data_IF_653468653623
#
_entry.id   IF_653468653623
#
_cell.length_a   1.000
_cell.length_b   1.000
_cell.length_c   1.000
_cell.angle_alpha   90.00
_cell.angle_beta   90.00
_cell.angle_gamma   90.00
#
_symmetry.space_group_name_H-M   'P 1'
#
loop_
_entity.id
_entity.type
_entity.pdbx_description
1 polymer ?
#
# COMPACT_ATOMS: atom_id res chain seq x y z
N UNK A 1 -11.84 -6.24 21.93
CA UNK A 1 -11.71 -5.47 20.69
C UNK A 1 -13.18 -4.96 20.15
N UNK A 2 -13.00 -3.51 19.91
CA UNK A 2 -14.47 -3.10 19.76
C UNK A 2 -15.12 -3.47 18.43
N UNK A 3 -16.35 -3.59 18.09
CA UNK A 3 -16.84 -4.75 17.12
C UNK A 3 -17.36 -3.51 16.21
N UNK A 4 -17.20 -2.39 16.83
CA UNK A 4 -18.08 -0.72 16.11
C UNK A 4 -17.23 0.04 16.00
N UNK A 5 -15.88 -0.21 15.95
CA UNK A 5 -14.55 0.46 15.80
C UNK A 5 -14.60 0.87 14.94
N UNK A 6 -14.26 2.55 14.36
CA UNK A 6 -13.58 3.21 13.63
C UNK A 6 -12.21 4.32 13.77
N UNK A 7 -11.41 3.87 12.91
CA UNK A 7 -10.19 4.49 13.32
C UNK A 7 -9.49 5.69 11.80
N UNK A 8 -9.87 6.71 11.97
CA UNK A 8 -9.23 7.29 10.62
C UNK A 8 -7.25 7.16 11.07
N UNK A 9 -6.79 6.92 10.21
CA UNK A 9 -5.05 6.93 9.45
C UNK A 9 -5.09 7.91 8.62
N UNK A 10 -4.48 8.88 9.33
CA UNK A 10 -4.03 10.19 8.40
C UNK A 10 -2.04 9.86 8.08
N UNK A 11 -2.18 10.20 7.07
CA UNK A 11 -0.43 10.46 6.82
C UNK A 11 -0.31 11.81 6.02
N UNK A 12 0.38 12.39 6.81
CA UNK A 12 0.53 13.52 5.93
C UNK A 12 2.34 13.84 5.97
N UNK A 13 2.99 14.11 4.78
CA UNK A 13 4.36 14.17 4.78
C UNK A 13 4.18 15.42 4.11
N UNK A 14 5.86 16.30 4.62
CA UNK A 14 6.31 17.40 3.77
C UNK A 14 7.90 17.16 3.95
N UNK A 15 7.90 16.45 3.03
CA UNK A 15 9.17 16.19 2.32
C UNK A 15 10.17 17.45 1.82
N UNK A 16 9.28 18.52 1.09
CA UNK A 16 9.94 19.37 0.60
C UNK A 16 10.79 20.43 2.06
N UNK A 17 10.20 20.42 2.47
CA UNK A 17 10.71 21.26 4.09
C UNK A 17 12.32 20.48 4.13
N UNK A 18 12.57 19.31 3.96
CA UNK A 18 13.98 18.83 4.14
C UNK A 18 14.70 18.60 2.86
N UNK A 19 14.37 19.81 1.57
CA UNK A 19 15.19 20.27 0.85
C UNK A 19 16.30 20.51 1.37
N UNK A 20 17.47 20.53 0.60
CA UNK A 20 18.91 20.93 1.01
C UNK A 20 19.67 21.45 -0.14
N UNK A 21 20.11 22.47 -0.21
CA UNK A 21 20.77 22.98 -2.06
C UNK A 21 22.52 22.25 -1.61
N UNK A 22 22.54 21.54 -1.22
CA UNK A 22 24.01 20.97 -1.29
C UNK A 22 24.28 19.85 -2.54
N UNK A 23 25.54 19.79 -2.71
CA UNK A 23 25.86 19.35 -3.85
C UNK A 23 26.81 17.76 -3.50
N UNK A 24 25.44 17.06 -2.89
CA UNK A 24 25.84 15.33 -2.87
C UNK A 24 25.25 14.33 -3.16
N UNK A 25 25.46 13.21 -4.03
CA UNK A 25 24.63 12.43 -4.81
C UNK A 25 22.88 12.28 -4.10
N UNK A 26 23.12 11.72 -2.47
CA UNK A 26 21.68 11.30 -1.76
C UNK A 26 20.86 12.59 -1.87
N UNK A 27 21.44 13.70 -1.44
CA UNK A 27 20.69 14.79 -1.46
C UNK A 27 20.03 15.26 -2.98
N UNK A 28 21.04 15.28 -3.60
CA UNK A 28 20.45 15.22 -5.29
C UNK A 28 18.59 14.42 -5.88
N UNK A 29 19.40 12.69 -5.29
CA UNK A 29 18.56 11.82 -5.78
C UNK A 29 17.20 12.23 -4.78
N UNK A 30 17.20 12.25 -3.79
CA UNK A 30 16.17 12.94 -3.05
C UNK A 30 15.34 13.88 -3.24
N UNK A 31 16.06 15.09 -3.35
CA UNK A 31 16.09 16.49 -4.02
C UNK A 31 14.41 16.29 -5.38
N UNK A 32 14.99 15.12 -5.60
CA UNK A 32 14.53 14.63 -7.46
C UNK A 32 13.27 13.64 -7.64
N UNK A 33 13.05 13.18 -5.93
CA UNK A 33 12.46 11.71 -6.15
C UNK A 33 11.32 12.34 -4.99
N UNK A 34 11.84 13.08 -3.72
CA UNK A 34 10.70 13.19 -2.26
C UNK A 34 9.23 14.34 -2.99
N UNK A 35 8.25 14.41 -2.81
CA UNK A 35 7.31 15.43 -2.80
C UNK A 35 6.38 15.31 -1.67
N UNK A 36 5.65 16.48 -1.05
CA UNK A 36 4.49 16.57 -0.28
C UNK A 36 3.82 15.65 -0.74
N UNK A 37 2.78 14.97 0.12
CA UNK A 37 1.62 14.39 0.24
C UNK A 37 0.86 13.89 1.15
N UNK A 38 -0.36 14.00 1.38
CA UNK A 38 -1.28 13.69 2.19
C UNK A 38 -2.33 12.70 1.85
N UNK A 39 -2.57 11.39 2.67
CA UNK A 39 -3.76 10.74 2.87
C UNK A 39 -4.21 10.07 3.88
N UNK A 40 -5.46 9.37 4.02
CA UNK A 40 -6.57 9.39 4.79
C UNK A 40 -6.91 7.99 4.33
N UNK A 41 -7.13 7.06 5.54
CA UNK A 41 -7.98 5.50 5.38
C UNK A 41 -8.67 5.53 6.56
N UNK A 42 -9.79 5.60 6.69
CA UNK A 42 -10.91 4.61 7.32
C UNK A 42 -10.81 2.87 7.39
N UNK A 43 -10.47 2.66 9.18
CA UNK A 43 -10.35 1.71 9.11
C UNK A 43 -11.74 1.34 10.07
N UNK A 44 -12.19 0.23 9.82
CA UNK A 44 -13.55 -0.15 10.26
C UNK A 44 -13.45 -1.51 10.90
N UNK A 45 -14.33 -2.29 12.18
CA UNK A 45 -14.57 -3.20 11.98
C UNK A 45 -15.18 -3.83 10.78
N UNK A 46 -14.91 -5.02 11.11
CA UNK A 46 -15.62 -6.06 10.12
C UNK A 46 -17.41 -5.72 10.40
N UNK A 47 -17.98 -5.85 11.52
CA UNK A 47 -19.46 -5.02 11.94
C UNK A 47 -19.55 -4.49 11.49
N UNK A 48 -18.92 -3.24 11.64
CA UNK A 48 -19.21 -1.72 11.14
C UNK A 48 -18.97 -1.82 9.42
N UNK A 49 -18.15 -2.04 9.07
CA UNK A 49 -18.24 -2.28 7.44
C UNK A 49 -19.59 -3.25 6.97
N UNK A 50 -20.40 -3.85 7.81
CA UNK A 50 -20.81 -4.81 7.44
C UNK A 50 -22.65 -3.69 7.22
N UNK A 51 -22.70 -3.42 8.02
CA UNK A 51 -23.43 -2.64 8.35
C UNK A 51 -23.82 -1.10 6.86
N UNK A 52 -22.86 -0.70 6.85
CA UNK A 52 -22.88 0.23 5.51
C UNK A 52 -22.82 0.04 3.96
N UNK A 53 -22.51 -1.82 4.07
CA UNK A 53 -22.65 -2.18 2.58
C UNK A 53 -21.46 -1.54 1.47
N UNK A 54 -20.62 -0.83 1.68
CA UNK A 54 -19.92 -0.39 1.22
C UNK A 54 -19.06 -1.19 0.97
N UNK A 55 -18.08 -0.79 -0.41
CA UNK A 55 -17.06 -1.53 -1.10
C UNK A 55 -15.73 -1.60 -0.34
N UNK A 56 -14.84 -2.48 -0.13
CA UNK A 56 -13.60 -1.60 0.64
C UNK A 56 -12.45 -3.16 0.70
N UNK A 57 -11.19 -2.88 1.28
CA UNK A 57 -10.15 -3.80 1.23
C UNK A 57 -10.45 -4.41 2.73
N UNK A 58 -10.73 -5.68 2.67
CA UNK A 58 -10.50 -6.55 4.11
C UNK A 58 -9.14 -6.78 3.83
N UNK A 59 -8.53 -5.98 5.75
CA UNK A 59 -6.75 -6.55 5.92
C UNK A 59 -7.03 -7.91 6.51
N UNK A 60 -6.67 -8.62 5.59
CA UNK A 60 -6.22 -10.28 5.68
C UNK A 60 -5.01 -10.66 7.03
N UNK A 61 -4.17 -9.68 6.56
CA UNK A 61 -2.85 -9.84 7.47
C UNK A 61 -1.71 -9.24 7.23
N UNK A 62 -0.69 -8.88 7.88
CA UNK A 62 0.50 -8.08 7.43
C UNK A 62 1.28 -9.31 8.51
N UNK A 63 2.77 -8.77 7.76
CA UNK A 63 4.39 -8.98 8.09
C UNK A 63 5.26 -7.68 7.75
N UNK A 64 5.86 -8.08 9.05
CA UNK A 64 7.06 -6.94 9.05
C UNK A 64 8.36 -7.95 9.19
N UNK A 65 9.52 -7.29 8.25
CA UNK A 65 10.57 -8.10 8.19
C UNK A 65 11.72 -6.55 8.92
N UNK A 66 13.01 -7.02 9.71
CA UNK A 66 13.69 -5.90 9.25
C UNK A 66 15.13 -6.65 9.06
N UNK A 67 15.82 -5.79 7.90
CA UNK A 67 16.98 -6.34 7.27
C UNK A 67 18.00 -5.40 7.43
N UNK A 68 18.74 -6.12 8.43
CA UNK A 68 20.00 -5.75 9.20
C UNK A 68 21.19 -5.16 8.43
N UNK A 69 21.30 -6.03 7.67
CA UNK A 69 22.12 -6.01 6.40
C UNK A 69 22.20 -4.54 5.62
N UNK A 70 20.94 -4.18 5.37
CA UNK A 70 20.30 -3.02 4.93
C UNK A 70 20.38 -1.73 5.58
N UNK A 71 21.17 -1.57 7.09
CA UNK A 71 20.66 -0.88 8.11
C UNK A 71 21.36 0.59 8.19
N UNK A 72 22.34 0.87 7.28
CA UNK A 72 23.36 1.88 6.45
C UNK A 72 22.66 2.39 5.20
N UNK A 73 21.78 1.64 4.27
CA UNK A 73 21.60 1.99 3.51
C UNK A 73 20.49 3.15 3.04
N UNK A 74 19.47 3.34 4.00
CA UNK A 74 18.66 4.25 4.03
C UNK A 74 18.47 4.50 5.68
N UNK A 75 18.08 6.14 5.81
CA UNK A 75 18.30 6.32 7.31
C UNK A 75 17.99 8.17 7.31
N UNK A 76 18.26 8.73 8.45
CA UNK A 76 18.51 10.05 8.65
C UNK A 76 19.69 10.41 9.85
N UNK A 77 20.69 10.96 9.27
CA UNK A 77 21.75 12.08 10.15
C UNK A 77 21.08 12.73 10.48
N UNK A 78 20.98 12.88 12.23
CA UNK A 78 20.84 14.18 12.84
C UNK A 78 21.96 14.76 12.98
N UNK A 79 22.11 16.36 12.34
CA UNK A 79 22.77 17.33 12.49
C UNK A 79 22.53 18.59 13.36
N UNK A 80 23.64 19.54 13.86
CA UNK A 80 23.06 20.50 14.79
C UNK A 80 22.09 21.43 13.97
N UNK A 81 22.31 21.47 12.92
CA UNK A 81 20.82 22.12 12.19
C UNK A 81 19.56 22.04 11.50
N UNK A 82 19.98 20.70 10.47
CA UNK A 82 19.26 19.86 10.25
C UNK A 82 19.64 18.13 10.43
N UNK A 83 18.12 17.22 9.63
CA UNK A 83 18.14 16.06 9.34
C UNK A 83 18.71 15.88 8.12
N UNK A 84 19.64 15.13 7.74
CA UNK A 84 19.99 14.57 6.21
C UNK A 84 19.53 13.07 5.64
N UNK A 85 19.12 13.06 4.71
CA UNK A 85 18.46 11.97 4.87
C UNK A 85 19.97 10.93 4.15
N UNK A 86 19.95 10.26 4.55
CA UNK A 86 20.81 9.13 3.92
C UNK A 86 20.04 7.90 2.35
N UNK A 87 20.51 8.25 1.60
CA UNK A 87 19.74 7.36 0.10
C UNK A 87 20.72 6.62 -0.41
N UNK A 88 21.34 5.06 -0.08
CA UNK A 88 22.40 4.77 -0.98
C UNK A 88 21.87 4.46 -2.36
N UNK A 89 22.96 4.66 -3.21
CA UNK A 89 22.21 4.25 -4.20
C UNK A 89 22.08 3.06 -4.90
N UNK A 90 22.80 1.85 -3.96
CA UNK A 90 22.92 0.86 -3.77
C UNK A 90 21.14 -0.45 -3.49
N UNK A 91 20.07 0.44 -2.94
CA UNK A 91 19.26 0.34 -2.49
C UNK A 91 18.33 -0.41 -3.23
N UNK A 92 18.20 -0.41 -4.41
CA UNK A 92 17.02 -0.92 -5.84
C UNK A 92 17.78 -2.04 -6.04
N UNK A 93 19.42 -2.23 -5.77
CA UNK A 93 19.75 -3.59 -6.20
C UNK A 93 19.61 -4.60 -4.65
N UNK A 94 19.54 -4.27 -3.84
CA UNK A 94 19.62 -4.73 -2.69
C UNK A 94 17.94 -5.07 -2.13
N UNK A 95 16.70 -4.26 -2.83
CA UNK A 95 16.16 -4.70 -2.74
C UNK A 95 15.60 -5.58 -3.43
N UNK A 96 15.91 -6.14 -4.74
CA UNK A 96 15.56 -6.53 -5.76
C UNK A 96 16.52 -8.47 -5.35
N UNK A 97 17.60 -8.00 -4.62
CA UNK A 97 18.44 -9.03 -4.34
C UNK A 97 17.44 -9.49 -3.20
N UNK A 98 16.74 -9.10 -2.48
CA UNK A 98 15.87 -9.58 -1.23
C UNK A 98 14.88 -9.70 -1.51
N UNK A 99 13.82 -9.41 -2.52
CA UNK A 99 12.56 -9.15 -2.85
C UNK A 99 11.98 -10.81 -2.68
N UNK A 100 12.36 -11.72 -3.40
CA UNK A 100 11.95 -12.83 -3.56
C UNK A 100 11.29 -13.63 -2.40
N UNK A 101 12.72 -13.42 -1.62
CA UNK A 101 12.93 -14.26 -0.45
C UNK A 101 11.98 -13.12 0.78
N UNK A 102 11.57 -12.15 0.89
CA UNK A 102 10.40 -11.17 1.58
C UNK A 102 9.28 -11.59 1.08
N UNK A 103 8.82 -11.85 -0.50
CA UNK A 103 7.44 -12.16 -0.35
C UNK A 103 7.17 -13.75 -0.34
N UNK A 104 8.42 -14.75 -0.34
CA UNK A 104 8.15 -16.03 0.13
C UNK A 104 7.55 -16.18 1.68
N UNK A 105 8.61 -15.25 2.52
CA UNK A 105 8.33 -15.46 3.52
C UNK A 105 7.02 -15.00 4.11
N UNK A 106 6.59 -13.65 3.64
CA UNK A 106 5.21 -13.19 3.92
C UNK A 106 4.09 -14.05 3.27
N UNK A 107 4.15 -14.67 2.00
CA UNK A 107 3.18 -15.38 1.43
C UNK A 107 2.94 -16.67 2.97
N UNK A 108 4.31 -17.73 3.27
CA UNK A 108 4.56 -18.22 4.13
C UNK A 108 3.58 -17.87 5.06
N UNK A 109 3.71 -16.85 6.06
CA UNK A 109 3.11 -16.35 7.54
C UNK A 109 1.30 -16.34 6.90
N UNK A 110 1.38 -15.22 5.66
CA UNK A 110 -0.18 -14.84 5.28
C UNK A 110 -0.55 -15.74 4.76
N UNK A 111 -0.52 -17.00 4.68
CA UNK A 111 -0.79 -18.56 4.01
C UNK A 111 -1.27 -18.25 2.67
N UNK A 112 -0.28 -17.26 2.09
CA UNK A 112 -0.57 -17.21 0.44
C UNK A 112 0.56 -17.50 -0.83
N UNK A 113 -0.17 -17.96 -1.59
CA UNK A 113 0.72 -18.16 -2.76
C UNK A 113 0.93 -16.79 -3.78
N UNK A 114 2.11 -16.47 -3.99
CA UNK A 114 2.53 -15.12 -5.01
C UNK A 114 1.42 -15.52 -6.45
N UNK A 115 1.24 -16.57 -6.76
CA UNK A 115 0.61 -16.95 -8.17
C UNK A 115 -1.14 -16.37 -7.89
N UNK A 116 -1.47 -16.41 -6.86
CA UNK A 116 -2.81 -16.29 -6.21
C UNK A 116 -2.76 -14.70 -5.85
N UNK A 117 -2.25 -13.64 -6.26
CA UNK A 117 -2.32 -12.25 -5.72
C UNK A 117 -2.70 -11.34 -7.25
N UNK A 118 -3.70 -10.96 -7.25
CA UNK A 118 -4.20 -10.56 -8.34
C UNK A 118 -3.61 -9.22 -9.24
N UNK A 119 -3.12 -8.06 -7.59
CA UNK A 119 -2.76 -6.70 -8.03
C UNK A 119 -1.87 -6.53 -6.75
N UNK A 120 -0.46 -5.71 -7.20
CA UNK A 120 0.52 -5.32 -6.89
C UNK A 120 0.52 -3.96 -6.06
N UNK A 121 0.75 -3.36 -5.23
CA UNK A 121 0.28 -2.34 -4.69
C UNK A 121 2.09 -1.98 -4.07
N UNK A 122 3.00 -2.09 -4.96
CA UNK A 122 4.27 -1.49 -4.08
C UNK A 122 4.76 -0.41 -4.20
N UNK A 123 5.10 0.54 -2.82
CA UNK A 123 5.66 1.22 -2.56
C UNK A 123 6.67 2.15 -3.26
N UNK A 124 6.22 3.06 -4.45
CA UNK A 124 7.05 3.82 -5.38
C UNK A 124 8.17 4.37 -4.69
N UNK A 125 9.71 3.61 -4.35
CA UNK A 125 10.34 4.56 -3.33
C UNK A 125 11.30 5.14 -4.09
N UNK A 126 11.07 4.72 -5.71
CA UNK A 126 11.98 5.11 -6.52
C UNK A 126 11.55 4.20 -7.67
N UNK A 127 11.78 4.86 -8.99
CA UNK A 127 11.68 4.03 -10.16
C UNK A 127 12.37 3.17 -10.38
N UNK A 128 14.28 2.97 -10.04
CA UNK A 128 15.05 2.15 -10.00
C UNK A 128 14.58 0.84 -9.24
N UNK A 129 14.07 1.29 -7.88
CA UNK A 129 13.07 -0.12 -6.95
C UNK A 129 12.26 -0.57 -7.56
N UNK A 130 11.14 -0.11 -8.24
CA UNK A 130 10.12 -0.40 -8.47
C UNK A 130 10.93 -1.45 -9.78
N UNK A 131 11.81 -1.21 -10.60
CA UNK A 131 12.72 -1.82 -12.08
C UNK A 131 13.11 -3.09 -11.44
N UNK A 132 13.96 -2.94 -10.44
CA UNK A 132 14.35 -4.37 -9.37
C UNK A 132 13.70 -5.12 -9.50
N UNK A 133 12.33 -4.98 -8.46
CA UNK A 133 11.06 -5.63 -7.91
C UNK A 133 10.58 -6.55 -9.07
N UNK A 134 9.90 -5.16 -10.26
CA UNK A 134 9.74 -5.38 -11.08
C UNK A 134 10.26 -7.11 -12.04
N UNK A 135 12.00 -6.96 -12.22
CA UNK A 135 12.62 -7.74 -12.93
C UNK A 135 12.80 -8.73 -11.80
N UNK A 136 13.08 -8.98 -10.75
CA UNK A 136 13.31 -10.16 -9.49
C UNK A 136 11.88 -10.94 -9.78
N UNK A 137 10.65 -10.00 -9.45
CA UNK A 137 9.71 -10.77 -9.24
C UNK A 137 9.39 -11.29 -10.64
N UNK A 138 9.73 -11.15 -11.74
CA UNK A 138 9.18 -11.35 -13.16
C UNK A 138 7.46 -10.72 -13.24
N UNK A 139 7.76 -9.64 -12.65
CA UNK A 139 6.12 -9.24 -12.67
C UNK A 139 5.88 -8.31 -14.29
N UNK A 140 4.52 -8.50 -14.75
CA UNK A 140 4.01 -7.63 -15.93
C UNK A 140 3.87 -6.38 -15.51
N UNK A 141 4.01 -5.61 -16.91
CA UNK A 141 3.52 -3.81 -16.97
C UNK A 141 2.26 -3.44 -16.25
N UNK A 142 1.18 -4.55 -16.57
CA UNK A 142 0.15 -4.45 -15.62
C UNK A 142 0.26 -4.15 -14.42
N UNK A 143 0.94 -5.58 -13.17
CA UNK A 143 1.16 -5.76 -12.05
C UNK A 143 1.47 -4.66 -11.89
N UNK A 144 2.59 -3.98 -12.16
CA UNK A 144 3.36 -2.66 -11.49
C UNK A 144 2.66 -1.24 -12.09
N UNK A 145 1.52 -1.13 -12.77
CA UNK A 145 0.93 0.02 -13.36
C UNK A 145 0.76 1.18 -12.71
N UNK A 146 0.34 0.32 -11.79
CA UNK A 146 -0.55 1.69 -10.39
C UNK A 146 0.73 1.98 -9.60
N UNK A 147 1.88 1.62 -9.36
CA UNK A 147 3.25 2.39 -8.93
C UNK A 147 3.84 2.77 -9.39
N UNK A 148 3.91 2.64 -11.08
CA UNK A 148 4.58 3.46 -11.95
C UNK A 148 3.76 5.06 -11.65
N UNK A 149 2.51 4.69 -11.96
CA UNK A 149 1.53 6.07 -12.27
C UNK A 149 1.85 6.80 -11.05
N UNK A 150 1.36 6.36 -10.31
CA UNK A 150 1.60 7.37 -8.63
C UNK A 150 3.09 8.35 -8.62
N UNK A 151 4.37 7.16 -8.87
CA UNK A 151 5.54 7.64 -9.25
C UNK A 151 5.67 9.02 -9.88
N UNK A 152 5.09 8.57 -11.36
CA UNK A 152 5.12 9.65 -12.44
C UNK A 152 4.49 10.99 -11.91
N UNK A 153 3.24 10.86 -11.34
CA UNK A 153 2.74 11.51 -11.07
C UNK A 153 2.71 12.42 -9.78
N UNK A 154 2.86 12.13 -8.46
CA UNK A 154 2.87 12.72 -7.56
C UNK A 154 4.14 12.85 -6.71
N UNK A 155 5.53 11.51 -7.52
CA UNK A 155 6.73 11.30 -6.88
C UNK A 155 6.72 10.52 -5.78
N UNK A 156 7.54 10.42 -4.86
CA UNK A 156 7.58 9.75 -3.72
C UNK A 156 7.39 10.88 -2.42
N UNK A 157 6.14 10.21 -1.71
CA UNK A 157 5.38 11.01 -0.64
C UNK A 157 5.65 10.27 0.51
N UNK A 158 6.43 9.76 0.53
CA UNK A 158 6.91 9.17 2.08
C UNK A 158 5.32 7.75 2.36
N UNK A 159 5.35 7.95 3.38
CA UNK A 159 3.60 7.02 4.00
C UNK A 159 2.68 7.20 3.33
N UNK A 160 2.15 8.66 2.80
CA UNK A 160 0.70 8.60 2.32
C UNK A 160 1.08 8.16 0.41
N UNK A 161 2.17 7.85 -0.25
CA UNK A 161 2.48 7.45 -1.50
C UNK A 161 1.19 5.90 -1.76
N UNK A 162 2.10 5.20 -0.55
CA UNK A 162 0.92 3.74 -0.70
C UNK A 162 -0.49 3.70 -0.59
N UNK A 163 -1.16 5.00 0.07
CA UNK A 163 -2.41 5.02 0.31
C UNK A 163 -2.91 5.18 -1.19
N UNK A 164 -1.91 6.22 -2.18
CA UNK A 164 -1.97 6.57 -3.23
C UNK A 164 -2.51 5.62 -4.45
N UNK A 165 -1.71 4.68 -4.00
CA UNK A 165 -1.03 3.49 -5.15
C UNK A 165 -2.75 2.60 -4.77
N UNK A 166 -2.81 2.32 -3.70
CA UNK A 166 -4.12 1.54 -2.83
C UNK A 166 -5.41 2.59 -3.29
N UNK A 167 -5.01 3.27 -3.74
CA UNK A 167 -6.56 4.13 -4.18
C UNK A 167 -6.67 4.23 -5.70
N UNK A 168 -6.00 4.36 -6.73
CA UNK A 168 -5.22 3.75 -7.88
C UNK A 168 -6.08 2.56 -7.95
N UNK A 169 -5.63 1.55 -7.58
CA UNK A 169 -6.36 -0.21 -7.70
C UNK A 169 -7.77 -0.15 -7.37
N UNK A 170 -7.87 0.54 -6.24
CA UNK A 170 -9.58 0.98 -6.12
C UNK A 170 -10.45 1.26 -6.96
N UNK A 171 -9.81 2.40 -7.71
CA UNK A 171 -10.90 3.04 -8.82
C UNK A 171 -11.04 1.82 -10.16
N UNK A 172 -10.27 0.77 -10.53
CA UNK A 172 -10.44 -0.15 -11.17
C UNK A 172 -11.53 -0.57 -10.75
N UNK A 173 -12.09 -1.94 -12.00
CA UNK A 173 -12.75 -2.41 -12.14
C UNK A 173 -12.14 -4.38 -11.19
N UNK A 174 -12.91 -4.46 -10.07
CA UNK A 174 -13.03 -5.87 -9.32
C UNK A 174 -13.68 -6.65 -9.38
N UNK A 175 -13.19 -8.02 -8.93
CA UNK A 175 -13.93 -9.13 -8.83
C UNK A 175 -14.18 -9.06 -7.17
N UNK A 176 -15.13 -9.28 -6.73
CA UNK A 176 -14.80 -10.37 -5.21
C UNK A 176 -14.24 -11.35 -4.88
N UNK A 177 -12.98 -10.91 -3.92
CA UNK A 177 -12.52 -11.84 -3.62
C UNK A 177 -10.72 -11.70 -4.39
N UNK A 178 -10.50 -10.56 -5.07
CA UNK A 178 -9.73 -10.35 -5.50
C UNK A 178 -8.68 -9.82 -4.50
N UNK A 179 -7.05 -10.99 -4.85
CA UNK A 179 -6.20 -10.23 -3.58
C UNK A 179 -5.01 -9.17 -4.10
N UNK A 180 -4.83 -8.60 -3.40
CA UNK A 180 -3.84 -7.60 -3.30
C UNK A 180 -3.10 -7.72 -2.27
N UNK A 181 -1.61 -7.56 -3.13
CA UNK A 181 -0.21 -7.72 -2.28
C UNK A 181 0.20 -6.44 -1.77
N UNK A 182 0.43 -5.68 -0.40
CA UNK A 182 1.20 -4.48 -0.39
C UNK A 182 2.36 -4.83 -0.11
N UNK A 183 3.97 -3.72 -0.05
CA UNK A 183 4.73 -4.10 0.59
C UNK A 183 5.52 -2.63 0.25
N UNK A 184 6.07 -2.02 1.09
CA UNK A 184 6.99 -1.26 1.59
C UNK A 184 8.19 -0.70 2.31
N UNK A 185 8.86 0.03 1.71
CA UNK A 185 10.62 0.00 1.92
C UNK A 185 10.42 1.57 3.35
N UNK A 186 11.45 0.81 4.46
CA UNK A 186 11.48 2.58 5.14
C UNK A 186 13.00 2.02 5.79
N UNK A 187 13.50 2.87 6.20
CA UNK A 187 14.74 2.89 7.20
C UNK A 187 14.96 1.61 7.98
N UNK A 188 16.11 1.09 8.19
CA UNK A 188 16.39 -0.06 9.35
C UNK A 188 17.16 -1.03 8.76
N UNK A 189 16.71 -1.83 7.11
CA UNK A 189 15.59 -1.21 6.28
C UNK A 189 14.71 -2.28 6.54
N UNK A 190 13.64 -1.53 6.96
CA UNK A 190 12.40 -2.14 7.09
C UNK A 190 11.43 -2.47 5.93
N UNK A 191 11.10 -3.63 6.07
CA UNK A 191 9.90 -4.17 5.17
C UNK A 191 8.51 -4.46 5.89
N UNK A 192 7.44 -3.53 5.41
CA UNK A 192 5.89 -4.25 5.53
C UNK A 192 5.06 -4.39 4.52
N UNK A 193 4.15 -5.69 4.68
CA UNK A 193 3.91 -6.29 3.82
C UNK A 193 2.51 -6.39 4.83
N UNK A 194 1.07 -6.27 3.69
CA UNK A 194 0.07 -6.57 4.29
C UNK A 194 -0.54 -7.62 2.91
N UNK A 195 -1.55 -8.79 3.13
CA UNK A 195 -2.19 -9.31 2.03
C UNK A 195 -3.85 -8.03 2.19
N UNK A 196 -4.50 -8.05 1.38
CA UNK A 196 -5.70 -7.38 1.26
C UNK A 196 -6.68 -8.13 0.88
N UNK A 197 -7.66 -8.19 0.82
CA UNK A 197 -8.57 -8.85 -0.41
C UNK A 197 -9.31 -7.57 -0.52
N UNK A 198 -10.21 -7.47 -1.54
CA UNK A 198 -11.00 -6.67 -2.54
C UNK A 198 -12.26 -7.49 -1.71
N UNK A 199 -13.18 -6.49 -1.26
CA UNK A 199 -14.77 -7.10 -0.83
C UNK A 199 -15.73 -6.20 -1.52
N UNK A 200 -16.61 -6.67 -2.22
CA UNK A 200 -18.02 -5.66 -2.87
C UNK A 200 -19.11 -6.11 -2.34
N UNK A 201 -19.93 -4.88 -1.95
CA UNK A 201 -20.81 -4.69 -1.02
C UNK A 201 -20.59 -5.74 0.49
N UNK A 202 -20.08 -5.07 1.31
CA UNK A 202 -19.94 -5.70 2.54
C UNK A 202 -21.21 -6.21 3.24
N UNK A 203 -22.31 -6.84 3.07
CA UNK A 203 -23.36 -6.92 3.54
C UNK A 203 -22.96 -8.30 3.88
N UNK A 204 -24.10 -8.71 5.23
CA UNK A 204 -23.90 -10.05 6.07
C UNK A 204 -23.65 -11.44 5.56
N UNK A 205 -22.53 -11.94 5.46
CA UNK A 205 -22.53 -13.27 5.29
C UNK A 205 -23.94 -13.64 6.14
N UNK A 206 -24.76 -14.27 5.20
CA UNK A 206 -25.96 -14.98 5.98
C UNK A 206 -25.37 -16.02 6.58
N UNK A 207 -26.01 -15.48 8.41
CA UNK A 207 -26.02 -16.39 9.13
C UNK A 207 -26.27 -17.68 8.95
N UNK A 208 -25.26 -19.03 8.82
CA UNK A 208 -25.62 -20.23 8.60
C UNK A 208 -27.23 -21.16 9.08
N UNK A 209 -28.19 -20.19 9.59
CA UNK A 209 -28.53 -21.04 10.48
C UNK A 209 -30.19 -20.03 10.05
N UNK A 210 -30.17 -19.38 9.43
CA UNK A 210 -31.45 -18.51 8.70
C UNK A 210 -32.04 -19.74 7.35
N UNK A 211 -32.43 -20.93 7.08
CA UNK A 211 -32.95 -20.98 6.24
C UNK A 211 -34.83 -20.62 6.31
N UNK A 212 -35.33 -20.20 5.76
CA UNK A 212 -36.37 -20.32 4.96
C UNK A 212 -37.46 -18.90 5.13
N UNK A 213 -37.43 -18.10 4.15
CA UNK A 213 -39.10 -17.67 3.86
C UNK A 213 -38.67 -16.49 3.11
N UNK A 214 -39.02 -16.60 1.59
CA UNK A 214 -39.67 -15.61 0.33
C UNK A 214 -38.84 -13.95 -0.18
N UNK A 215 -38.92 -14.45 -0.96
CA UNK A 215 -38.85 -13.52 -2.22
C UNK A 215 -39.97 -11.83 -2.21
N UNK A 216 -39.54 -11.04 -2.16
CA UNK A 216 -40.11 -9.73 -3.02
C UNK A 216 -38.97 -8.73 -3.68
N UNK A 217 -39.23 -8.41 -5.07
CA UNK A 217 -38.30 -7.68 -5.77
C UNK A 217 -38.76 -6.67 -5.42
N UNK A 218 -37.61 -5.51 -5.22
CA UNK A 218 -38.15 -3.81 -5.34
C UNK A 218 -37.23 -4.16 -6.53
N UNK A 219 -37.33 -2.84 -7.06
CA UNK A 219 -36.25 -2.45 -8.23
C UNK A 219 -36.65 -0.51 -7.71
N UNK A 220 -34.87 0.16 -7.37
CA UNK A 220 -34.84 1.25 -6.95
C UNK A 220 -33.94 1.80 -7.85
N UNK A 221 -34.15 3.30 -8.11
CA UNK A 221 -33.60 4.39 -8.99
C UNK A 221 -31.97 4.69 -8.41
N UNK A 222 -31.24 4.29 -9.55
CA UNK A 222 -29.87 5.31 -9.52
C UNK A 222 -29.99 6.74 -9.26
N UNK A 223 -29.58 7.32 -8.53
CA UNK A 223 -29.31 8.20 -8.06
C UNK A 223 -28.04 8.93 -7.60
N UNK A 224 -26.85 9.42 -8.77
CA UNK A 224 -25.45 9.77 -8.72
C UNK A 224 -25.36 10.97 -7.39
N UNK A 225 -25.05 10.31 -7.05
CA UNK A 225 -23.80 11.03 -6.20
C UNK A 225 -22.25 10.87 -5.60
N UNK A 226 -21.64 11.56 -6.91
CA UNK A 226 -19.89 11.30 -5.77
C UNK A 226 -19.95 11.71 -4.64
N UNK A 227 -19.58 10.03 -4.49
CA UNK A 227 -19.25 9.64 -3.25
C UNK A 227 -17.44 9.63 -3.47
N UNK A 228 -16.83 10.77 -2.77
CA UNK A 228 -15.57 10.39 -2.87
C UNK A 228 -15.10 9.31 -1.97
N UNK A 229 -14.54 7.88 -2.59
CA UNK A 229 -14.32 7.30 -1.72
C UNK A 229 -12.76 7.11 -1.16
N UNK A 230 -13.24 7.64 0.59
CA UNK A 230 -12.37 7.63 1.68
C UNK A 230 -11.13 6.65 1.37
N UNK A 231 -10.05 6.20 1.47
CA UNK A 231 -9.29 5.49 1.81
C UNK A 231 -8.65 5.72 3.12
#
# INVERSE_FOLDING_TARGET
>A
TDENAKVLVVCVELCTLHFQAVDNTDNLLANTIFGDGSAAAVVVSDRAANKNHQSGLSMDGFYSLLLNKGKNLMGWNITPVNFEMVLDGGIPEFIGNEVKEIVRKAGNKLKTNPSAIDKWAIHPGGKKILDSVKKQMQLSDSDMQYSYEVLSEYGNMSSSTILFVLNEIMQTEHTDGNKIFSIGFGPGLSIETALLTYVKNMAEKPNKNEVSGSTKSITEKRNKQKVVSNL
#
